data_IF_826350368185
#
_entry.id   IF_826350368185
#
_cell.length_a   1.000
_cell.length_b   1.000
_cell.length_c   1.000
_cell.angle_alpha   90.00
_cell.angle_beta   90.00
_cell.angle_gamma   90.00
#
_symmetry.space_group_name_H-M   'P 1'
#
loop_
_entity.id
_entity.type
_entity.pdbx_description
1 polymer ?
#
# COMPACT_ATOMS: atom_id res chain seq x y z
N UNK A 1 10.81 -12.46 0.10
CA UNK A 1 11.15 -11.32 1.14
C UNK A 1 12.87 -11.66 1.48
N UNK A 2 13.48 -10.43 1.87
CA UNK A 2 14.71 -10.60 1.98
C UNK A 2 14.76 -11.46 3.84
N UNK A 3 13.84 -10.49 4.38
CA UNK A 3 13.71 -11.44 5.58
C UNK A 3 13.14 -12.60 5.93
N UNK A 4 12.71 -13.22 4.83
CA UNK A 4 12.25 -14.80 4.55
C UNK A 4 13.88 -15.59 5.03
N UNK A 5 14.98 -14.97 4.16
CA UNK A 5 16.27 -15.39 3.59
C UNK A 5 17.07 -15.13 4.94
N UNK A 6 17.38 -13.70 5.42
CA UNK A 6 18.14 -13.29 6.49
C UNK A 6 17.34 -12.60 7.48
N UNK A 7 17.24 -12.75 8.29
CA UNK A 7 16.66 -12.55 9.92
C UNK A 7 16.81 -11.50 10.46
N UNK A 8 16.91 -10.39 10.05
CA UNK A 8 17.42 -8.96 10.56
C UNK A 8 17.41 -8.94 12.55
N UNK A 9 18.14 -8.15 13.26
CA UNK A 9 18.07 -8.03 14.43
C UNK A 9 16.91 -7.39 14.45
N UNK A 10 16.22 -7.82 15.30
CA UNK A 10 14.57 -7.14 15.60
C UNK A 10 14.40 -6.18 17.11
N UNK A 11 13.63 -5.53 16.42
CA UNK A 11 13.65 -4.28 18.05
C UNK A 11 13.12 -5.33 19.50
N UNK A 12 13.37 -4.69 20.75
CA UNK A 12 12.74 -5.39 21.93
C UNK A 12 11.50 -6.14 21.89
N UNK A 13 10.17 -4.80 21.45
CA UNK A 13 9.11 -5.19 21.49
C UNK A 13 8.65 -5.31 19.73
N UNK A 14 9.11 -6.17 19.18
CA UNK A 14 8.59 -6.28 17.19
C UNK A 14 7.10 -6.64 17.30
N UNK A 15 6.23 -5.64 16.27
CA UNK A 15 5.23 -6.02 15.80
C UNK A 15 5.09 -6.02 14.28
N UNK A 16 4.87 -6.52 14.10
CA UNK A 16 4.50 -7.41 12.54
C UNK A 16 3.38 -6.26 11.71
N UNK A 17 3.87 -5.58 10.21
CA UNK A 17 2.80 -5.41 9.46
C UNK A 17 3.08 -6.17 8.17
N UNK A 18 2.00 -6.64 7.71
CA UNK A 18 2.26 -7.40 6.24
C UNK A 18 1.45 -6.29 5.26
N UNK A 19 1.84 -5.76 4.22
CA UNK A 19 0.44 -5.24 3.62
C UNK A 19 0.60 -6.74 2.02
N UNK A 20 -0.51 -6.76 1.87
CA UNK A 20 -0.92 -7.55 0.48
C UNK A 20 -1.74 -7.86 -0.39
N UNK A 21 -2.10 -7.34 -1.32
CA UNK A 21 -3.74 -7.31 -1.86
C UNK A 21 -4.25 -8.50 -1.89
N UNK A 22 -3.78 -10.00 -2.42
CA UNK A 22 -4.28 -11.12 -2.83
C UNK A 22 -4.59 -11.41 -1.16
N UNK A 23 -3.41 -11.41 -0.19
CA UNK A 23 -3.63 -12.05 1.05
C UNK A 23 -2.44 -13.34 0.70
N UNK A 24 -1.91 -13.40 0.30
CA UNK A 24 -1.23 -14.84 -0.67
C UNK A 24 0.05 -15.27 -1.41
N UNK A 25 0.56 -13.66 -0.93
CA UNK A 25 1.74 -13.52 -1.44
C UNK A 25 3.01 -14.38 -0.37
N UNK A 26 3.65 -15.38 -1.48
CA UNK A 26 4.22 -16.79 -0.77
C UNK A 26 5.21 -15.98 -0.04
N UNK A 27 6.30 -15.41 -0.35
CA UNK A 27 7.30 -14.64 0.24
C UNK A 27 6.98 -13.65 1.29
N UNK A 28 5.51 -12.97 1.70
CA UNK A 28 4.70 -12.71 2.94
C UNK A 28 4.40 -13.57 3.59
N UNK A 29 4.02 -14.80 3.14
CA UNK A 29 3.63 -15.90 3.70
C UNK A 29 4.61 -16.86 4.90
N UNK A 30 5.99 -17.01 3.98
CA UNK A 30 6.82 -17.60 4.47
C UNK A 30 7.63 -16.80 5.63
N UNK A 31 7.42 -15.55 5.89
CA UNK A 31 7.54 -14.35 7.07
C UNK A 31 6.86 -14.47 7.90
N UNK A 32 5.36 -14.78 7.03
CA UNK A 32 4.41 -14.76 8.84
C UNK A 32 4.75 -15.63 9.37
N UNK A 33 4.80 -17.22 9.14
CA UNK A 33 5.40 -18.76 9.53
C UNK A 33 6.03 -18.20 10.41
N UNK A 34 7.35 -17.44 9.80
CA UNK A 34 8.59 -17.37 10.91
C UNK A 34 7.98 -16.48 12.09
N UNK A 35 7.26 -15.40 12.07
CA UNK A 35 7.34 -14.62 13.12
C UNK A 35 6.40 -15.53 14.42
N UNK A 36 4.78 -15.83 13.36
CA UNK A 36 4.29 -17.04 14.49
C UNK A 36 4.86 -18.10 15.12
N UNK A 37 6.17 -18.59 14.64
CA UNK A 37 7.13 -19.71 15.13
C UNK A 37 7.68 -18.67 16.45
N UNK A 38 8.04 -17.35 16.10
CA UNK A 38 8.87 -17.06 17.32
C UNK A 38 7.74 -16.16 18.23
N UNK A 39 6.60 -16.18 18.16
CA UNK A 39 5.49 -15.68 18.72
C UNK A 39 5.08 -14.27 18.95
N UNK A 40 5.52 -13.37 17.76
CA UNK A 40 5.62 -12.10 17.74
C UNK A 40 4.39 -11.67 17.43
N UNK A 41 3.28 -10.31 17.75
CA UNK A 41 2.18 -9.85 17.50
C UNK A 41 2.52 -9.57 15.64
N UNK A 42 1.07 -9.64 15.30
CA UNK A 42 1.46 -9.62 14.07
C UNK A 42 -0.20 -9.01 13.05
N UNK A 43 0.08 -8.21 12.12
CA UNK A 43 -1.23 -7.62 11.83
C UNK A 43 -0.68 -7.76 10.01
N UNK A 44 -2.36 -8.28 9.22
CA UNK A 44 -2.47 -8.24 7.86
C UNK A 44 -3.30 -6.96 7.69
N UNK A 45 -2.84 -6.08 6.48
CA UNK A 45 -3.69 -5.67 5.88
C UNK A 45 -3.72 -6.15 4.29
N UNK A 46 -5.11 -6.59 3.86
CA UNK A 46 -5.54 -7.19 2.68
C UNK A 46 -6.78 -6.68 2.11
N UNK A 47 -7.04 -6.77 0.84
CA UNK A 47 -8.28 -6.95 0.18
C UNK A 47 -9.11 -8.20 0.46
N UNK A 48 -8.33 -9.51 0.52
CA UNK A 48 -9.14 -10.20 0.16
C UNK A 48 -9.79 -10.72 1.83
N UNK A 49 -10.75 -10.82 2.24
CA UNK A 49 -11.06 -11.56 3.81
C UNK A 49 -11.01 -13.02 3.15
N UNK A 50 -10.43 -13.51 4.50
CA UNK A 50 -9.98 -15.24 4.66
C UNK A 50 -8.53 -15.82 4.52
N UNK A 51 -7.92 -15.00 3.29
CA UNK A 51 -6.68 -15.22 2.72
C UNK A 51 -6.03 -15.53 4.03
N UNK A 52 -4.98 -16.06 3.61
CA UNK A 52 -3.98 -16.87 4.26
C UNK A 52 -3.60 -16.30 5.02
N UNK A 53 -3.30 -14.98 4.76
CA UNK A 53 -2.16 -14.07 5.27
C UNK A 53 -3.17 -13.53 6.52
N UNK A 54 -4.19 -13.07 6.32
CA UNK A 54 -5.30 -12.79 6.71
C UNK A 54 -5.77 -13.62 8.39
N UNK A 55 -5.78 -14.90 8.11
CA UNK A 55 -6.16 -16.27 9.06
C UNK A 55 -5.20 -16.35 10.06
N UNK A 56 -3.84 -16.27 9.35
CA UNK A 56 -2.80 -16.57 10.02
C UNK A 56 -2.13 -15.84 10.48
N UNK A 57 -2.62 -14.03 10.91
CA UNK A 57 -1.88 -13.26 11.63
C UNK A 57 -2.80 -12.86 12.80
N UNK A 58 -2.33 -12.28 13.69
CA UNK A 58 -3.13 -11.96 14.98
C UNK A 58 -4.57 -11.31 14.79
N UNK A 59 -4.16 -10.04 13.86
CA UNK A 59 -5.06 -9.28 13.56
C UNK A 59 -5.08 -9.17 11.88
N UNK A 60 -6.32 -8.21 11.63
CA UNK A 60 -6.50 -8.39 10.07
C UNK A 60 -7.46 -7.00 10.33
N UNK A 61 -6.85 -5.92 9.30
CA UNK A 61 -7.13 -5.07 8.44
C UNK A 61 -7.78 -5.31 6.87
N UNK A 62 -8.95 -5.24 6.54
CA UNK A 62 -9.56 -5.29 5.00
C UNK A 62 -9.44 -4.09 4.53
N UNK A 63 -8.92 -4.12 2.63
CA UNK A 63 -9.08 -2.90 2.14
C UNK A 63 -10.58 -2.58 1.67
N UNK A 64 -11.33 -3.18 1.58
CA UNK A 64 -12.61 -3.07 1.44
C UNK A 64 -12.75 -2.29 -0.62
N UNK A 65 -11.40 -2.32 -1.25
CA UNK A 65 -11.46 -1.84 -2.75
C UNK A 65 -12.26 -2.83 -3.63
N UNK A 66 -12.61 -3.74 -3.11
CA UNK A 66 -13.38 -5.19 -3.97
C UNK A 66 -12.54 -5.57 -4.67
N UNK A 67 -13.10 -6.64 -5.44
CA UNK A 67 -12.08 -7.42 -6.48
C UNK A 67 -11.07 -6.86 -7.58
N UNK A 68 -9.99 -7.10 -7.60
CA UNK A 68 -9.40 -6.34 -8.01
C UNK A 68 -8.48 -7.74 -9.42
N UNK A 69 -9.38 -7.72 -10.63
CA UNK A 69 -8.81 -8.49 -11.90
C UNK A 69 -7.50 -8.24 -12.60
N UNK A 70 -6.88 -6.96 -12.84
CA UNK A 70 -5.82 -6.33 -13.22
C UNK A 70 -4.63 -7.11 -12.07
N UNK A 71 -3.23 -7.42 -12.91
CA UNK A 71 -2.35 -8.16 -12.58
C UNK A 71 -1.43 -6.32 -11.82
N UNK A 72 -1.30 -5.82 -12.63
CA UNK A 72 -0.86 -4.45 -11.69
C UNK A 72 -2.01 -3.68 -11.19
N UNK A 73 -1.77 -3.98 -9.79
CA UNK A 73 -2.40 -2.84 -8.92
C UNK A 73 -2.54 -1.37 -8.93
N UNK A 74 -3.65 -1.27 -8.75
CA UNK A 74 -4.14 0.53 -8.63
C UNK A 74 -5.04 1.18 -7.91
N UNK A 75 -6.38 0.28 -7.84
CA UNK A 75 -6.79 0.35 -6.34
C UNK A 75 -6.44 0.26 -4.99
N UNK A 76 -5.91 -1.33 -5.00
CA UNK A 76 -5.69 -1.85 -3.70
C UNK A 76 -4.38 -1.35 -3.34
N UNK A 77 -3.78 -0.56 -4.39
CA UNK A 77 -2.75 0.77 -3.70
C UNK A 77 -3.11 1.62 -2.89
N UNK A 78 -3.56 2.41 -3.78
CA UNK A 78 -4.62 3.47 -2.98
C UNK A 78 -5.24 3.61 -1.48
N UNK A 79 -5.98 2.16 -1.78
CA UNK A 79 -6.80 1.74 -1.01
C UNK A 79 -5.99 1.47 0.65
N UNK A 80 -4.26 0.45 0.30
CA UNK A 80 -4.00 0.45 1.55
C UNK A 80 -3.12 1.65 1.61
N UNK A 81 -2.49 2.45 1.34
CA UNK A 81 -2.36 4.01 1.81
C UNK A 81 -3.32 4.30 2.67
N UNK A 82 -4.99 4.73 1.89
CA UNK A 82 -6.04 5.01 3.17
C UNK A 82 -5.93 4.27 4.05
N UNK A 83 -6.30 3.00 4.40
CA UNK A 83 -6.20 2.46 5.63
C UNK A 83 -4.86 2.41 6.18
N UNK A 84 -3.82 2.78 5.75
CA UNK A 84 -2.38 2.96 6.83
C UNK A 84 -2.40 4.11 7.37
N UNK A 85 -2.75 5.67 6.99
CA UNK A 85 -3.44 6.63 7.60
C UNK A 85 -4.36 6.42 8.38
N UNK A 86 -5.28 5.59 8.05
CA UNK A 86 -6.31 5.32 9.60
C UNK A 86 -5.57 5.09 11.03
N UNK A 87 -5.11 4.08 10.16
CA UNK A 87 -3.97 3.02 11.00
C UNK A 87 -3.33 3.87 11.78
N UNK A 88 -2.41 5.07 11.41
CA UNK A 88 -1.30 6.09 11.49
C UNK A 88 -2.14 7.00 12.74
N UNK A 89 -3.08 7.47 12.60
CA UNK A 89 -4.40 7.98 13.28
C UNK A 89 -4.30 7.78 14.18
N UNK A 90 -4.97 6.51 14.47
CA UNK A 90 -5.54 5.74 15.44
C UNK A 90 -3.81 5.55 16.32
N UNK A 91 -2.99 5.05 16.41
CA UNK A 91 -2.01 4.94 16.97
C UNK A 91 -1.53 6.13 17.30
N UNK A 92 -1.50 7.27 16.51
CA UNK A 92 -0.87 8.58 16.98
C UNK A 92 -2.15 9.58 18.15
N UNK A 93 -3.65 8.73 18.25
CA UNK A 93 -4.67 9.36 18.78
C UNK A 93 -3.95 8.56 20.90
N UNK A 94 -4.06 7.43 20.31
CA UNK A 94 -3.34 6.30 21.54
C UNK A 94 -2.64 6.62 22.32
N UNK A 95 -1.49 7.43 21.28
CA UNK A 95 -0.29 8.15 22.33
C UNK A 95 -0.22 9.15 22.23
N UNK A 96 -1.42 9.81 22.14
CA UNK A 96 -1.79 11.18 22.47
C UNK A 96 -1.21 12.47 21.63
N UNK A 97 -0.43 12.05 20.32
CA UNK A 97 0.36 12.35 19.60
C UNK A 97 -0.72 13.79 18.84
N UNK A 98 -0.05 15.47 19.62
CA UNK A 98 -0.79 16.29 19.21
C UNK A 98 -1.51 16.56 17.36
N UNK A 99 -0.29 16.11 16.51
CA UNK A 99 -0.54 16.16 15.04
C UNK A 99 -1.72 15.23 14.39
N UNK A 100 -1.73 13.76 15.37
CA UNK A 100 -3.01 12.91 14.93
C UNK A 100 -4.08 13.15 15.72
N UNK A 101 -4.24 13.60 16.97
CA UNK A 101 -5.67 14.37 17.51
C UNK A 101 -6.33 15.06 16.90
N UNK A 102 -5.31 16.23 15.83
CA UNK A 102 -5.78 17.57 15.51
C UNK A 102 -6.22 17.34 13.93
N UNK A 103 -5.56 15.94 13.61
CA UNK A 103 -5.83 15.46 11.95
C UNK A 103 -7.30 14.82 11.46
N UNK A 104 -8.18 15.07 11.03
CA UNK A 104 -9.36 14.88 10.73
C UNK A 104 -9.36 14.38 9.37
N UNK A 105 -8.82 12.47 9.83
CA UNK A 105 -8.48 11.72 8.43
C UNK A 105 -9.59 11.63 7.53
N UNK A 106 -11.16 12.16 8.12
CA UNK A 106 -12.20 11.32 7.48
C UNK A 106 -12.50 12.72 6.34
N UNK A 107 -12.22 13.72 6.58
CA UNK A 107 -12.93 15.16 5.89
C UNK A 107 -10.77 14.63 5.03
N UNK A 108 -10.10 14.69 4.96
CA UNK A 108 -8.64 14.44 4.36
C UNK A 108 -9.09 13.86 2.94
N UNK A 109 -9.44 12.14 3.44
CA UNK A 109 -9.62 11.09 2.81
C UNK A 109 -10.79 11.40 1.78
N UNK A 110 -11.44 12.38 2.10
CA UNK A 110 -12.64 12.44 1.65
C UNK A 110 -12.40 13.98 0.24
N UNK A 111 -11.81 14.10 0.53
CA UNK A 111 -10.80 15.45 -0.19
C UNK A 111 -9.98 14.83 -1.40
N UNK A 112 -9.39 13.78 -1.26
CA UNK A 112 -8.25 12.94 -1.76
C UNK A 112 -9.47 12.10 -3.20
N UNK A 113 -10.16 11.26 -2.27
CA UNK A 113 -11.17 11.01 -3.01
C UNK A 113 -12.21 11.69 -4.03
N UNK A 114 -12.18 13.05 -4.01
CA UNK A 114 -13.03 13.88 -4.99
C UNK A 114 -11.61 14.67 -6.08
N UNK A 115 -10.83 14.83 -5.45
CA UNK A 115 -9.42 14.77 -6.44
C UNK A 115 -8.93 14.20 -7.39
N UNK A 116 -9.14 12.56 -6.77
CA UNK A 116 -9.27 11.17 -7.66
C UNK A 116 -10.36 10.96 -9.04
N UNK A 117 -11.42 11.55 -8.67
CA UNK A 117 -12.78 11.83 -9.65
C UNK A 117 -12.24 12.64 -10.80
N UNK A 118 -11.61 14.14 -10.22
CA UNK A 118 -11.26 15.34 -11.27
C UNK A 118 -10.11 14.40 -12.16
N UNK A 119 -9.37 14.31 -11.30
CA UNK A 119 -7.93 13.25 -12.29
C UNK A 119 -8.50 12.72 -13.37
N UNK A 120 -9.34 11.69 -12.80
CA UNK A 120 -9.68 10.35 -13.96
C UNK A 120 -10.85 10.92 -15.43
N UNK A 121 -11.42 12.46 -14.55
CA UNK A 121 -12.07 12.81 -15.59
C UNK A 121 -11.07 13.67 -16.67
N UNK A 122 -9.65 14.30 -16.70
CA UNK A 122 -8.63 14.48 -17.22
C UNK A 122 -8.49 13.44 -17.60
N UNK A 123 -8.70 12.11 -17.95
CA UNK A 123 -8.14 10.96 -18.84
C UNK A 123 -7.87 11.83 -20.16
N UNK A 124 -8.29 12.62 -21.24
CA UNK A 124 -8.14 12.82 -22.44
C UNK A 124 -6.65 13.35 -22.68
N UNK A 125 -7.07 14.50 -21.89
CA UNK A 125 -5.84 14.96 -21.37
C UNK A 125 -4.24 14.38 -21.37
N UNK A 126 -4.33 13.20 -20.46
CA UNK A 126 -3.47 12.37 -19.73
C UNK A 126 -3.08 11.55 -21.00
N UNK A 127 -4.38 10.80 -21.83
CA UNK A 127 -3.80 9.91 -23.48
C UNK A 127 -3.12 11.20 -24.36
N UNK A 128 -3.47 12.12 -24.74
CA UNK A 128 -2.46 13.12 -25.45
C UNK A 128 -1.13 13.15 -25.29
N UNK A 129 -0.81 13.37 -23.81
CA UNK A 129 0.30 13.73 -22.84
C UNK A 129 1.27 12.37 -23.57
N UNK A 130 0.61 11.20 -23.58
CA UNK A 130 1.55 9.84 -23.51
C UNK A 130 1.30 9.51 -25.09
N UNK A 131 0.21 9.77 -26.07
CA UNK A 131 0.50 10.03 -27.47
C UNK A 131 1.38 10.51 -28.23
N UNK A 132 2.10 12.14 -27.44
CA UNK A 132 2.77 13.06 -27.69
C UNK A 132 4.68 12.66 -27.29
N UNK A 133 4.45 12.23 -26.11
CA UNK A 133 5.72 11.67 -25.49
C UNK A 133 6.41 10.53 -25.45
N UNK A 134 5.74 9.43 -24.96
CA UNK A 134 5.96 8.23 -24.66
C UNK A 134 5.25 6.67 -25.84
N UNK A 135 5.27 7.42 -27.20
CA UNK A 135 4.11 6.17 -28.12
C UNK A 135 5.37 5.59 -28.66
N UNK A 136 6.73 5.87 -28.96
CA UNK A 136 7.86 5.49 -29.51
C UNK A 136 9.07 5.42 -28.28
N UNK A 137 9.08 6.04 -27.46
CA UNK A 137 9.92 5.82 -26.40
C UNK A 137 10.44 4.86 -25.25
N UNK A 138 11.49 4.62 -25.70
CA UNK A 138 11.79 3.40 -24.79
C UNK A 138 12.08 2.72 -23.70
N UNK A 139 12.70 4.34 -23.39
CA UNK A 139 13.34 4.70 -21.87
C UNK A 139 12.14 5.97 -21.00
N UNK A 140 12.31 5.95 -19.76
CA UNK A 140 11.48 7.21 -18.59
C UNK A 140 11.89 7.17 -17.46
N UNK A 141 12.04 8.13 -17.22
CA UNK A 141 13.00 8.46 -15.80
C UNK A 141 11.84 9.30 -14.91
N UNK A 142 11.65 8.79 -14.04
CA UNK A 142 10.63 9.15 -12.83
C UNK A 142 11.22 9.36 -11.34
N UNK A 143 10.78 10.80 -11.23
CA UNK A 143 11.86 11.80 -9.94
C UNK A 143 11.12 12.20 -9.51
N UNK A 144 11.15 12.09 -8.00
CA UNK A 144 10.46 12.25 -6.60
C UNK A 144 11.49 12.79 -5.45
N UNK A 145 10.94 13.56 -4.41
CA UNK A 145 12.12 13.72 -3.39
C UNK A 145 10.95 12.89 -1.78
N UNK A 146 11.40 12.85 -1.71
CA UNK A 146 10.50 12.52 -0.07
C UNK A 146 9.63 11.41 -0.22
N UNK A 147 7.78 11.88 -0.23
CA UNK A 147 7.24 11.20 -0.34
C UNK A 147 6.66 10.83 -1.83
N UNK A 148 7.65 11.75 -2.45
CA UNK A 148 7.39 11.57 -3.90
C UNK A 148 8.08 10.65 -4.52
N UNK A 149 9.09 10.40 -3.93
CA UNK A 149 9.94 9.11 -4.44
C UNK A 149 9.28 7.81 -4.31
N UNK A 150 8.19 7.51 -3.51
CA UNK A 150 7.85 6.05 -3.44
C UNK A 150 6.60 6.42 -4.29
N UNK A 151 6.06 7.53 -4.78
CA UNK A 151 4.74 7.62 -5.73
C UNK A 151 5.62 7.01 -6.82
N UNK A 152 6.71 7.79 -6.91
CA UNK A 152 7.69 7.79 -8.03
C UNK A 152 8.50 6.70 -8.95
N UNK A 153 8.76 5.57 -7.75
CA UNK A 153 8.50 4.32 -7.52
C UNK A 153 7.45 3.18 -8.47
N UNK A 154 6.47 3.82 -7.93
CA UNK A 154 5.01 2.96 -8.00
C UNK A 154 4.61 3.48 -9.62
N UNK A 155 4.80 4.69 -9.84
CA UNK A 155 4.68 5.34 -11.22
C UNK A 155 5.62 4.50 -12.34
N UNK A 156 6.45 4.43 -11.98
CA UNK A 156 7.80 3.78 -12.92
C UNK A 156 7.21 2.33 -12.92
N UNK A 157 6.94 1.38 -11.96
CA UNK A 157 6.56 -0.22 -11.71
C UNK A 157 5.81 -0.01 -12.75
N UNK A 158 4.76 0.56 -12.53
CA UNK A 158 3.29 0.38 -13.55
C UNK A 158 3.81 0.49 -15.04
N UNK A 159 4.04 1.54 -15.50
CA UNK A 159 4.91 1.60 -16.69
C UNK A 159 5.43 0.44 -16.97
N UNK A 160 6.50 -0.01 -16.74
CA UNK A 160 7.16 -1.19 -16.80
C UNK A 160 6.29 -2.40 -17.01
N UNK A 161 5.01 -2.87 -16.43
CA UNK A 161 4.41 -3.33 -15.70
C UNK A 161 3.41 -3.98 -17.13
N UNK A 162 2.79 -2.69 -17.38
CA UNK A 162 1.93 -2.64 -18.87
C UNK A 162 2.40 -2.16 -19.97
N UNK A 163 3.27 -1.25 -20.65
CA UNK A 163 3.63 -0.67 -21.68
C UNK A 163 4.63 -1.52 -22.25
#
# INVERSE_FOLDING_TARGET
SEFGYNMPILSEKPFFIFLSQSGETADSRQVLVQVNELGHPSLTLTNVAGSTLSREADDTLLLHAGPEIAVASTKAYTAQIAVLAILAKAIGEERQTLAAVSFDVAHELSVVAAVMETLIDEKQQMKALVEDYLTYTRNAFYIGRGVDYYVSMEAALKLKEIS
#
